data_IF_636930978276
#
_entry.id   IF_636930978276
#
_cell.length_a   1.000
_cell.length_b   1.000
_cell.length_c   1.000
_cell.angle_alpha   90.00
_cell.angle_beta   90.00
_cell.angle_gamma   90.00
#
_symmetry.space_group_name_H-M   'P 1'
#
loop_
_entity.id
_entity.type
_entity.pdbx_description
1 polymer ?
#
# COMPACT_ATOMS: atom_id res chain seq x y z
N UNK A 1 -16.61 -11.72 12.41
CA UNK A 1 -15.92 -10.97 12.17
C UNK A 1 -16.10 -10.10 11.23
N UNK A 2 -16.51 -10.18 9.91
CA UNK A 2 -16.47 -9.27 8.69
C UNK A 2 -18.14 -8.79 9.44
N UNK A 3 -19.05 -8.73 10.16
CA UNK A 3 -19.52 -7.54 10.98
C UNK A 3 -19.79 -6.89 11.70
N UNK A 4 -18.32 -7.29 12.59
CA UNK A 4 -17.66 -6.13 13.28
C UNK A 4 -16.93 -5.04 12.63
N UNK A 5 -17.45 -4.18 11.93
CA UNK A 5 -16.39 -2.96 11.44
C UNK A 5 -15.38 -2.45 11.76
N UNK A 6 -14.83 -2.39 12.84
CA UNK A 6 -13.97 -1.80 14.08
C UNK A 6 -13.11 -3.10 13.97
N UNK A 7 -13.37 -3.89 13.54
CA UNK A 7 -12.01 -5.31 13.25
C UNK A 7 -12.11 -6.27 11.80
N UNK A 8 -12.63 -5.31 10.91
CA UNK A 8 -12.96 -5.70 9.43
C UNK A 8 -12.32 -4.87 9.04
N UNK A 9 -12.60 -3.46 9.19
CA UNK A 9 -12.19 -2.03 8.17
C UNK A 9 -10.68 -1.54 8.50
N UNK A 10 -10.08 -1.22 7.97
CA UNK A 10 -8.70 -0.63 8.12
C UNK A 10 -8.31 0.18 6.63
N UNK A 11 -7.15 1.48 6.87
CA UNK A 11 -6.92 2.19 5.75
C UNK A 11 -5.73 2.13 5.57
N UNK A 12 -4.77 2.38 4.66
CA UNK A 12 -3.34 1.87 4.14
C UNK A 12 -3.15 3.17 2.77
N UNK A 13 -1.62 3.26 3.34
CA UNK A 13 -1.05 4.22 2.20
C UNK A 13 0.15 3.23 2.31
N UNK A 14 0.49 3.07 0.71
CA UNK A 14 1.98 2.52 0.60
C UNK A 14 2.71 2.78 -0.82
N UNK A 15 4.02 2.54 -1.08
CA UNK A 15 5.20 2.87 -1.87
C UNK A 15 5.03 1.52 -2.72
N UNK A 16 5.14 1.61 -3.56
CA UNK A 16 5.79 0.01 -4.25
C UNK A 16 6.97 0.22 -5.51
N UNK A 17 7.71 -0.39 -5.71
CA UNK A 17 8.73 -0.53 -6.82
C UNK A 17 8.49 -1.35 -7.47
N UNK A 18 9.13 -1.64 -8.65
CA UNK A 18 9.42 -3.07 -9.54
C UNK A 18 10.65 -3.21 -8.91
N UNK A 19 10.90 -4.60 -9.14
CA UNK A 19 12.28 -5.49 -8.29
C UNK A 19 11.97 -6.53 -9.35
N UNK A 20 13.54 -7.11 -9.35
CA UNK A 20 14.17 -8.45 -9.80
C UNK A 20 14.85 -9.56 -9.06
N UNK A 21 14.28 -10.48 -9.00
CA UNK A 21 14.57 -11.12 -8.18
C UNK A 21 14.74 -13.05 -9.33
N UNK A 22 16.14 -13.31 -9.29
CA UNK A 22 16.67 -14.57 -9.40
C UNK A 22 15.76 -14.39 -10.98
N UNK A 23 15.88 -13.53 -11.89
CA UNK A 23 15.65 -12.99 -13.05
C UNK A 23 13.94 -12.92 -13.78
N UNK A 24 13.23 -13.35 -12.46
CA UNK A 24 11.52 -12.56 -12.24
C UNK A 24 11.49 -11.44 -12.15
N UNK A 25 10.56 -10.58 -12.90
CA UNK A 25 10.03 -9.44 -12.61
C UNK A 25 9.01 -9.22 -11.33
N UNK A 26 9.02 -8.52 -10.49
CA UNK A 26 8.01 -8.61 -8.79
C UNK A 26 7.76 -7.18 -8.76
N UNK A 27 6.71 -7.07 -8.04
CA UNK A 27 6.27 -5.68 -7.24
C UNK A 27 7.06 -5.97 -5.98
N UNK A 28 7.20 -5.23 -5.24
CA UNK A 28 7.86 -4.88 -3.69
C UNK A 28 7.43 -3.72 -3.43
N UNK A 29 6.66 -3.87 -1.85
CA UNK A 29 5.88 -2.94 -1.13
C UNK A 29 7.39 -2.56 -0.54
N UNK A 30 7.63 -1.27 -0.18
CA UNK A 30 9.08 -0.86 0.23
C UNK A 30 8.59 0.29 1.79
N UNK A 31 7.53 0.86 1.71
CA UNK A 31 6.88 1.31 2.72
C UNK A 31 5.32 1.47 2.40
N UNK A 32 5.11 1.24 4.07
CA UNK A 32 3.63 0.93 3.89
C UNK A 32 2.68 1.54 5.71
N UNK A 33 1.64 2.23 5.83
CA UNK A 33 0.73 2.64 7.15
C UNK A 33 -0.15 2.14 6.77
N UNK A 34 -0.66 1.64 7.87
CA UNK A 34 -2.31 1.08 7.93
C UNK A 34 -2.76 2.40 9.31
N UNK A 35 -3.93 1.99 9.31
CA UNK A 35 -4.73 2.71 10.77
C UNK A 35 -5.46 1.71 11.97
N UNK A 36 -4.74 0.29 11.19
CA UNK A 36 -5.32 -0.94 12.50
C UNK A 36 -4.28 -2.06 12.80
N UNK A 37 -3.96 -2.14 13.62
CA UNK A 37 -3.04 -3.50 14.60
C UNK A 37 -2.94 -4.35 14.06
N UNK A 38 -4.40 -4.95 13.34
CA UNK A 38 -4.64 -6.42 13.24
C UNK A 38 -4.14 -6.57 11.40
N UNK A 39 -4.00 -5.56 10.69
CA UNK A 39 -3.52 -4.90 9.42
C UNK A 39 -2.22 -5.15 10.03
N UNK A 40 -1.49 -4.52 10.94
CA UNK A 40 0.30 -4.44 11.35
C UNK A 40 0.44 -5.42 10.95
N UNK A 41 0.41 -6.45 12.02
CA UNK A 41 0.44 -7.79 12.48
C UNK A 41 0.09 -8.61 11.52
N UNK A 42 -0.71 -8.62 10.48
CA UNK A 42 -0.88 -9.70 9.54
C UNK A 42 0.23 -9.36 8.15
N UNK A 43 0.57 -7.82 8.27
CA UNK A 43 1.56 -7.27 7.62
C UNK A 43 2.96 -8.02 7.77
N UNK A 44 3.55 -8.08 8.84
CA UNK A 44 4.50 -8.06 9.10
C UNK A 44 4.73 -9.54 9.09
N UNK A 45 3.23 -10.50 8.98
CA UNK A 45 3.35 -11.85 8.64
C UNK A 45 3.63 -12.27 7.15
N UNK A 46 3.31 -11.34 6.68
CA UNK A 46 3.27 -11.25 4.90
C UNK A 46 5.00 -10.94 4.80
N UNK A 47 5.36 -10.22 5.53
CA UNK A 47 6.74 -9.17 4.98
C UNK A 47 6.91 -8.23 4.83
N UNK A 48 5.31 -7.25 5.05
CA UNK A 48 4.94 -6.15 4.52
C UNK A 48 5.54 -4.82 5.33
N UNK A 49 5.93 -3.74 5.53
CA UNK A 49 6.90 -3.15 6.76
C UNK A 49 5.85 -2.23 7.19
N UNK A 50 4.55 -2.96 7.32
CA UNK A 50 3.54 -2.21 8.24
C UNK A 50 4.00 -1.44 9.11
N UNK A 51 3.88 0.43 9.38
CA UNK A 51 3.96 1.05 10.20
C UNK A 51 2.76 1.55 10.50
N UNK A 52 2.09 2.07 11.25
CA UNK A 52 0.63 2.82 12.24
C UNK A 52 0.81 3.90 11.68
N UNK A 53 -0.08 4.31 11.34
CA UNK A 53 -0.70 5.86 10.93
C UNK A 53 -1.94 6.71 10.76
N UNK A 54 -1.84 7.45 10.67
CA UNK A 54 -3.55 8.46 10.95
C UNK A 54 -4.05 8.67 9.45
N UNK A 55 -4.96 7.47 8.52
CA UNK A 55 -5.20 7.51 6.92
C UNK A 55 -6.59 8.99 6.71
N UNK A 56 -6.49 9.60 6.12
CA UNK A 56 -7.41 9.95 5.83
C UNK A 56 -7.99 10.09 4.21
N UNK A 57 -9.33 9.46 3.99
CA UNK A 57 -9.47 9.94 2.17
C UNK A 57 -10.80 10.23 1.98
N UNK A 58 -10.94 11.15 1.07
CA UNK A 58 -12.33 11.49 0.98
C UNK A 58 -13.21 10.33 0.69
N UNK A 59 -14.23 10.20 0.62
CA UNK A 59 -15.72 9.24 0.47
C UNK A 59 -16.50 9.72 -0.55
N UNK A 60 -16.63 9.19 -2.10
CA UNK A 60 -17.25 9.45 -2.86
C UNK A 60 -19.05 9.39 -2.06
N UNK A 61 -20.00 10.24 -2.48
CA UNK A 61 -21.30 9.99 -2.17
C UNK A 61 -22.11 9.96 -3.65
N UNK A 62 -23.94 9.41 -3.05
CA UNK A 62 -24.55 9.14 -3.88
C UNK A 62 -25.66 10.61 -4.21
N UNK A 63 -25.41 11.09 -3.10
CA UNK A 63 -26.85 11.62 -3.01
C UNK A 63 -25.90 13.40 -2.06
N UNK A 64 -26.97 14.20 -2.13
CA UNK A 64 -26.25 15.74 -1.78
C UNK A 64 -25.16 16.44 -2.55
N UNK A 65 -24.79 17.31 -1.83
CA UNK A 65 -23.34 17.80 -2.75
C UNK A 65 -22.35 17.94 -1.81
N UNK A 66 -21.96 17.57 -0.48
CA UNK A 66 -20.76 17.33 0.54
C UNK A 66 -19.87 16.60 0.14
N UNK A 67 -19.65 15.65 -1.19
CA UNK A 67 -18.82 15.11 -1.18
C UNK A 67 -18.94 15.12 -3.20
N UNK A 68 -17.45 14.48 -4.00
CA UNK A 68 -17.21 13.80 -5.12
C UNK A 68 -18.39 12.78 -5.57
N UNK A 69 -18.88 12.96 -6.74
CA UNK A 69 -19.01 11.40 -7.88
C UNK A 69 -18.26 10.87 -7.83
N UNK A 70 -18.24 9.33 -8.09
CA UNK A 70 -17.61 8.74 -8.86
C UNK A 70 -17.69 8.82 -10.62
N UNK A 71 -17.19 10.23 -11.08
CA UNK A 71 -17.41 10.75 -12.62
C UNK A 71 -16.80 11.30 -12.46
N UNK A 72 -16.01 11.51 -14.19
CA UNK A 72 -15.60 13.34 -14.69
C UNK A 72 -15.38 14.58 -13.83
N UNK A 73 -14.48 14.91 -13.64
CA UNK A 73 -14.93 16.15 -12.07
C UNK A 73 -14.91 15.62 -10.82
N UNK A 74 -14.37 14.74 -10.33
CA UNK A 74 -14.71 14.27 -8.85
C UNK A 74 -13.30 14.40 -8.27
N UNK A 75 -13.40 15.27 -7.10
CA UNK A 75 -12.10 15.26 -6.63
C UNK A 75 -12.04 14.60 -5.15
N UNK A 76 -10.80 13.82 -4.98
CA UNK A 76 -10.64 13.18 -3.27
C UNK A 76 -9.36 13.74 -3.49
N UNK A 77 -9.66 14.39 -1.84
CA UNK A 77 -8.24 14.48 -1.19
C UNK A 77 -7.87 12.77 -0.49
N UNK A 78 -6.52 12.87 -0.14
CA UNK A 78 -6.06 11.28 0.72
C UNK A 78 -4.79 12.59 1.75
N UNK A 79 -5.02 11.09 2.60
CA UNK A 79 -3.55 12.19 3.90
C UNK A 79 -3.29 11.40 4.62
N UNK A 80 -1.68 10.98 4.91
CA UNK A 80 -1.30 10.47 5.91
C UNK A 80 -0.28 11.30 6.65
N UNK A 81 -0.70 10.67 8.15
CA UNK A 81 0.63 11.45 9.53
C UNK A 81 0.71 10.32 10.45
N UNK A 82 1.90 10.59 11.04
CA UNK A 82 2.33 9.26 11.32
C UNK A 82 2.72 10.11 12.80
N UNK A 83 3.59 9.52 13.84
CA UNK A 83 4.14 10.30 15.17
C UNK A 83 3.36 12.11 15.00
N UNK A 84 2.51 12.46 15.07
CA UNK A 84 2.15 13.37 14.48
C UNK A 84 3.05 14.38 13.44
N UNK A 85 3.43 13.88 12.78
CA UNK A 85 4.14 14.53 11.39
C UNK A 85 3.41 14.34 10.53
N UNK A 86 2.50 15.32 9.49
CA UNK A 86 2.15 15.08 8.22
C UNK A 86 2.90 14.64 7.67
N UNK A 87 2.67 13.59 6.85
CA UNK A 87 4.28 12.63 5.92
C UNK A 87 3.22 13.00 4.49
N UNK A 88 2.27 12.92 3.98
CA UNK A 88 1.90 12.98 2.42
C UNK A 88 0.93 13.50 2.52
N UNK A 89 0.46 14.65 1.52
CA UNK A 89 -1.31 15.09 1.01
C UNK A 89 -0.86 14.69 -0.14
N UNK A 90 -2.03 14.20 -0.98
CA UNK A 90 -2.98 14.07 -2.22
C UNK A 90 -4.16 14.56 -2.18
N UNK A 91 -4.40 15.21 -3.71
CA UNK A 91 -5.49 15.09 -4.27
C UNK A 91 -5.35 14.84 -5.75
N UNK A 92 -6.45 13.95 -5.99
CA UNK A 92 -6.74 13.11 -7.12
C UNK A 92 -8.02 14.04 -7.83
N UNK A 93 -8.06 13.83 -9.05
CA UNK A 93 -9.46 14.37 -9.65
C UNK A 93 -9.76 13.20 -11.25
N UNK A 94 -10.97 12.96 -11.06
CA UNK A 94 -11.26 11.90 -12.17
C UNK A 94 -11.52 13.00 -13.44
N UNK A 95 -10.65 12.23 -14.40
CA UNK A 95 -10.97 12.96 -15.94
C UNK A 95 -11.79 12.17 -17.16
N UNK A 96 -11.62 10.71 -16.79
CA UNK A 96 -12.24 9.38 -17.61
C UNK A 96 -12.02 8.19 -16.87
N UNK A 97 -13.20 7.21 -17.39
CA UNK A 97 -12.70 6.11 -17.13
C UNK A 97 -11.80 5.72 -17.71
N UNK A 98 -11.12 4.18 -17.27
CA UNK A 98 -9.94 3.92 -17.32
C UNK A 98 -10.60 2.41 -17.04
N UNK A 99 -9.72 1.12 -18.69
CA UNK A 99 -9.74 0.12 -18.12
C UNK A 99 -8.65 -0.50 -17.25
N UNK A 100 -8.03 0.26 -16.88
CA UNK A 100 -6.52 -0.16 -16.23
C UNK A 100 -6.05 0.64 -15.23
N UNK A 101 -5.36 0.58 -13.38
CA UNK A 101 -4.70 1.45 -12.97
C UNK A 101 -3.61 1.45 -12.59
N UNK A 102 -2.54 1.20 -13.87
CA UNK A 102 -1.17 1.26 -14.29
C UNK A 102 -0.70 0.26 -13.77
N UNK A 103 0.83 -0.02 -13.50
CA UNK A 103 1.87 -0.96 -13.92
C UNK A 103 2.42 -1.53 -12.40
N UNK A 104 2.39 -0.71 -11.50
CA UNK A 104 3.49 -1.37 -10.36
C UNK A 104 2.68 -1.93 -9.29
N UNK A 105 1.35 -2.20 -8.90
CA UNK A 105 1.13 -3.16 -7.48
C UNK A 105 -0.03 -4.19 -9.01
N UNK A 106 0.94 -4.86 -9.60
CA UNK A 106 0.31 -5.80 -10.50
C UNK A 106 1.03 -6.80 -10.94
N UNK A 107 1.92 -7.39 -9.94
CA UNK A 107 2.82 -8.78 -9.86
C UNK A 107 2.86 -9.54 -8.38
N UNK A 108 3.47 -10.46 -8.38
CA UNK A 108 3.74 -10.31 -7.10
C UNK A 108 4.09 -10.20 -6.58
N UNK A 109 3.79 -10.12 -4.96
CA UNK A 109 4.86 -9.24 -4.37
C UNK A 109 5.76 -10.10 -3.62
N UNK A 110 7.03 -8.91 -3.91
CA UNK A 110 8.78 -9.98 -2.94
C UNK A 110 8.98 -9.28 -2.13
N UNK A 111 8.76 -9.63 -0.73
CA UNK A 111 9.22 -9.36 0.82
C UNK A 111 10.15 -9.97 1.17
N UNK A 112 10.73 -9.52 2.20
CA UNK A 112 11.78 -9.82 2.87
C UNK A 112 11.30 -9.72 4.44
N UNK A 113 10.79 -11.36 4.73
CA UNK A 113 10.03 -11.49 6.26
C UNK A 113 11.34 -11.44 6.97
N UNK A 114 11.92 -10.73 7.63
CA UNK A 114 12.88 -10.27 8.96
C UNK A 114 12.11 -10.20 10.45
N UNK A 115 12.92 -10.71 10.99
CA UNK A 115 13.42 -10.61 12.97
C UNK A 115 14.34 -10.78 13.02
N UNK A 116 14.97 -9.77 13.73
CA UNK A 116 15.99 -10.17 15.04
C UNK A 116 15.45 -10.70 15.91
N UNK A 117 16.81 -11.32 15.99
CA UNK A 117 17.08 -12.29 17.98
C UNK A 117 17.23 -11.51 18.68
N UNK A 118 16.64 -11.92 19.69
CA UNK A 118 16.42 -10.93 21.31
C UNK A 118 17.89 -10.55 21.60
N UNK A 119 18.73 -11.63 21.68
CA UNK A 119 19.64 -11.53 21.68
C UNK A 119 20.79 -10.22 21.55
N UNK A 120 20.09 -9.35 20.06
CA UNK A 120 20.14 -8.18 19.45
C UNK A 120 21.96 -8.47 19.20
N UNK A 121 22.50 -9.52 18.74
CA UNK A 121 23.97 -9.90 18.79
C UNK A 121 24.12 -9.68 16.94
N UNK A 122 23.25 -9.31 16.29
CA UNK A 122 23.67 -9.36 14.75
C UNK A 122 23.16 -10.62 14.18
N UNK A 123 22.61 -11.38 14.85
CA UNK A 123 21.43 -12.43 14.02
C UNK A 123 20.33 -12.54 14.29
N UNK A 124 19.59 -12.45 13.27
CA UNK A 124 18.01 -12.82 12.97
C UNK A 124 16.86 -14.26 13.58
N UNK A 125 16.16 -14.16 14.06
CA UNK A 125 15.34 -15.55 14.37
C UNK A 125 14.74 -15.51 13.21
N UNK A 126 14.35 -15.24 11.87
CA UNK A 126 13.60 -15.09 10.51
C UNK A 126 14.36 -14.19 9.58
N UNK A 127 14.78 -14.98 8.61
CA UNK A 127 15.43 -13.98 7.56
C UNK A 127 15.17 -15.03 6.03
N UNK A 128 14.05 -14.32 5.71
CA UNK A 128 13.23 -15.22 4.27
C UNK A 128 13.11 -13.95 3.16
N UNK A 129 13.33 -14.79 1.81
CA UNK A 129 12.45 -13.81 0.60
C UNK A 129 11.42 -14.34 0.79
N UNK A 130 10.53 -14.18 0.26
CA UNK A 130 9.19 -13.92 0.59
C UNK A 130 8.63 -13.70 -0.94
N UNK A 131 7.36 -14.77 -1.58
CA UNK A 131 6.55 -14.32 -2.65
C UNK A 131 4.81 -14.43 -2.50
N UNK A 132 4.14 -13.66 -2.95
CA UNK A 132 2.59 -13.77 -2.61
C UNK A 132 1.78 -13.34 -3.73
N UNK A 133 0.76 -13.49 -4.20
CA UNK A 133 -0.05 -13.12 -4.79
C UNK A 133 -1.79 -13.44 -3.90
N UNK A 134 -2.54 -12.49 -4.75
CA UNK A 134 -3.79 -12.54 -4.63
C UNK A 134 -4.65 -13.54 -5.78
N UNK A 135 -5.43 -14.26 -5.04
CA UNK A 135 -6.35 -14.76 -5.60
C UNK A 135 -8.17 -14.38 -6.17
N UNK A 136 -8.78 -14.62 -7.43
CA UNK A 136 -10.14 -14.19 -6.91
C UNK A 136 -10.11 -13.04 -7.57
N UNK A 137 -9.69 -12.22 -7.45
CA UNK A 137 -9.41 -10.47 -8.36
C UNK A 137 -10.73 -10.16 -8.48
N UNK A 138 -11.57 -9.39 -8.21
CA UNK A 138 -12.92 -8.69 -8.46
C UNK A 138 -12.48 -7.42 -9.11
N UNK A 139 -12.50 -6.52 -10.28
CA UNK A 139 -12.24 -5.17 -10.65
C UNK A 139 -13.20 -4.42 -10.90
N UNK A 140 -13.86 -3.76 -9.87
CA UNK A 140 -15.37 -2.76 -10.07
C UNK A 140 -14.69 -1.60 -11.16
N UNK A 141 -15.16 -0.15 -10.42
CA UNK A 141 -15.24 1.19 -10.95
C UNK A 141 -13.29 1.89 -11.36
N UNK A 142 -12.90 1.82 -12.47
CA UNK A 142 -11.71 1.93 -12.31
C UNK A 142 -11.45 3.52 -13.13
N UNK A 143 -10.72 4.45 -12.98
CA UNK A 143 -10.49 5.46 -13.53
C UNK A 143 -9.24 6.39 -13.61
N UNK A 144 -8.98 7.70 -14.48
CA UNK A 144 -8.09 7.96 -14.63
C UNK A 144 -8.18 9.48 -14.50
N UNK A 145 -6.93 10.25 -13.95
CA UNK A 145 -6.79 11.49 -14.28
C UNK A 145 -5.49 12.40 -13.37
N UNK A 146 -5.75 13.51 -13.35
CA UNK A 146 -4.64 14.54 -13.01
C UNK A 146 -4.45 14.22 -11.36
N UNK A 147 -3.45 14.17 -10.65
CA UNK A 147 -3.16 14.30 -9.08
C UNK A 147 -2.10 15.35 -8.67
N UNK A 148 -1.89 15.87 -7.64
CA UNK A 148 -0.96 16.35 -6.88
C UNK A 148 -0.75 15.65 -5.48
N UNK A 149 0.51 15.28 -5.64
CA UNK A 149 1.32 14.81 -4.23
C UNK A 149 2.42 15.52 -4.07
N UNK A 150 1.99 15.49 -2.50
CA UNK A 150 3.18 16.33 -1.85
C UNK A 150 4.15 15.30 -0.52
N UNK A 151 4.93 15.27 -1.09
CA UNK A 151 5.91 14.27 0.11
C UNK A 151 6.55 15.48 0.95
N UNK A 152 6.44 15.02 2.32
CA UNK A 152 6.56 16.28 3.61
C UNK A 152 8.00 15.44 4.15
N UNK A 153 8.67 16.39 4.66
CA UNK A 153 10.37 16.00 5.30
C UNK A 153 9.68 15.47 6.94
N UNK A 154 10.00 14.38 7.26
CA UNK A 154 10.17 13.60 8.47
C UNK A 154 11.62 12.98 9.34
N UNK A 155 11.67 13.43 10.36
CA UNK A 155 12.77 12.99 11.10
C UNK A 155 13.19 11.54 11.28
N UNK A 156 12.31 10.33 10.88
CA UNK A 156 11.91 9.16 11.18
C UNK A 156 12.25 8.47 9.64
N UNK A 157 11.10 9.49 8.60
CA UNK A 157 11.13 8.86 7.55
C UNK A 157 11.76 9.06 5.97
N UNK A 158 12.18 8.22 5.23
CA UNK A 158 13.08 8.42 4.59
C UNK A 158 12.74 8.72 3.16
N UNK A 159 11.49 9.80 3.14
CA UNK A 159 10.62 9.73 1.73
C UNK A 159 11.65 10.67 0.60
N UNK A 160 13.11 11.51 1.20
CA UNK A 160 13.60 12.08 0.14
C UNK A 160 14.47 10.82 -0.59
N UNK A 161 15.00 9.73 -0.64
CA UNK A 161 15.14 8.60 -1.17
C UNK A 161 13.96 8.05 -2.23
N UNK A 162 12.72 8.90 -2.03
CA UNK A 162 11.59 7.76 -2.65
C UNK A 162 10.69 9.58 -3.44
N UNK A 163 12.06 10.79 -3.91
CA UNK A 163 11.68 11.57 -4.90
C UNK A 163 11.28 11.60 -6.20
N UNK A 164 9.97 11.82 -6.81
CA UNK A 164 9.64 11.50 -7.87
C UNK A 164 10.28 12.15 -8.89
N UNK A 165 11.20 11.58 -9.65
CA UNK A 165 11.25 12.14 -11.38
C UNK A 165 10.40 12.96 -11.99
N UNK A 166 9.52 12.10 -12.15
CA UNK A 166 8.13 12.28 -13.09
C UNK A 166 6.54 11.89 -12.30
N UNK A 167 5.93 12.41 -12.46
CA UNK A 167 4.81 12.10 -12.03
C UNK A 167 3.66 11.45 -13.39
N UNK A 168 3.27 10.40 -12.95
CA UNK A 168 3.20 9.63 -14.84
C UNK A 168 1.85 10.37 -14.98
N UNK A 169 0.49 9.54 -13.87
CA UNK A 169 -0.71 9.39 -14.05
C UNK A 169 -1.13 8.95 -12.35
N UNK A 170 -2.33 9.95 -12.37
CA UNK A 170 -3.11 9.46 -10.75
C UNK A 170 -4.65 8.11 -11.53
N UNK A 171 -4.78 7.40 -10.87
CA UNK A 171 -5.87 6.19 -10.44
C UNK A 171 -7.01 6.47 -9.38
N UNK A 172 -8.34 5.80 -9.65
CA UNK A 172 -9.09 5.94 -8.68
C UNK A 172 -9.36 4.42 -8.91
N UNK A 173 -9.39 3.06 -8.47
CA UNK A 173 -9.76 1.53 -8.58
C UNK A 173 -10.54 1.02 -7.21
N UNK A 174 -12.15 0.36 -7.65
CA UNK A 174 -12.19 -0.31 -6.95
C UNK A 174 -11.90 -1.70 -7.33
N UNK A 175 -11.68 -2.43 -6.08
CA UNK A 175 -10.09 -3.95 -5.84
C UNK A 175 -11.11 -4.69 -4.79
N UNK A 176 -11.08 -5.89 -5.14
CA UNK A 176 -11.77 -6.75 -4.24
C UNK A 176 -10.56 -8.17 -4.83
N UNK A 177 -9.99 -8.58 -3.80
CA UNK A 177 -9.09 -9.79 -3.52
C UNK A 177 -8.81 -10.96 -2.47
N UNK A 178 -8.64 -11.53 -2.91
CA UNK A 178 -8.48 -13.40 -1.68
C UNK A 178 -6.95 -13.61 -1.62
N UNK A 179 -6.37 -13.42 -0.32
CA UNK A 179 -5.28 -14.06 0.09
C UNK A 179 -5.21 -15.21 1.10
N UNK A 180 -4.89 -16.26 0.59
CA UNK A 180 -4.38 -17.82 1.33
C UNK A 180 -3.08 -17.80 1.50
N UNK A 181 -1.84 -17.33 1.45
CA UNK A 181 -0.65 -17.60 1.85
C UNK A 181 0.61 -16.70 0.52
N UNK A 182 1.58 -17.11 0.94
CA UNK A 182 2.70 -17.13 0.21
C UNK A 182 4.07 -18.25 -0.09
N UNK A 183 4.97 -18.47 -0.45
CA UNK A 183 6.23 -19.23 -1.08
C UNK A 183 7.14 -18.69 -0.66
N UNK A 184 7.56 -19.36 0.42
CA UNK A 184 9.45 -18.90 0.33
C UNK A 184 10.34 -19.36 -0.47
N UNK A 185 11.12 -17.78 -0.72
CA UNK A 185 11.70 -18.37 -1.99
C UNK A 185 13.27 -18.58 -2.10
N UNK A 186 13.65 -18.05 -0.42
CA UNK A 186 15.29 -18.57 0.12
C UNK A 186 14.81 -18.17 1.83
N UNK A 187 15.53 -19.44 2.26
CA UNK A 187 15.61 -18.85 3.40
C UNK A 187 17.03 -18.93 4.28
N UNK A 188 17.75 -18.29 5.36
CA UNK A 188 18.89 -18.58 5.71
C UNK A 188 19.60 -19.42 7.01
N UNK A 189 18.34 -18.46 7.71
CA UNK A 189 18.58 -19.17 9.53
C UNK A 189 17.66 -19.77 9.68
N UNK A 190 16.91 -20.53 9.79
CA UNK A 190 16.08 -21.52 9.83
C UNK A 190 16.08 -22.90 9.33
N UNK A 191 17.01 -23.94 9.63
CA UNK A 191 17.12 -25.27 9.46
C UNK A 191 15.52 -26.14 10.00
#
# INVERSE_FOLDING_TARGET
ELLDPVRAQYKEVFFVVRCKYQGKIYSRCIYIWVDKDFSAARGQFQGYPKKIGSIHLTRSTTVGKAGPRLQPGGIFGATLAAYDHRLVQAKFTIEAESDHAGFVNALPMLHNRWMPAIECNGKDSLNEVVTMSGFDAEIGLTFKGSFELELFSSPVEEFHLLEPEELIQGYYRQVGVSWKGGTTLARENLT
#
